data_IF_702854088741
#
_entry.id   IF_702854088741
#
_cell.length_a   1.000
_cell.length_b   1.000
_cell.length_c   1.000
_cell.angle_alpha   90.00
_cell.angle_beta   90.00
_cell.angle_gamma   90.00
#
_symmetry.space_group_name_H-M   'P 1'
#
loop_
_entity.id
_entity.type
_entity.pdbx_description
1 polymer ?
#
# COMPACT_ATOMS: atom_id res chain seq x y z
N UNK A 1 0.16 12.29 -3.90
CA UNK A 1 -0.65 12.64 -2.82
C UNK A 1 -1.89 13.97 -2.26
N UNK A 2 -3.21 13.73 -2.32
CA UNK A 2 -3.79 15.32 -2.30
C UNK A 2 -4.45 15.26 -0.73
N UNK A 3 -3.82 16.44 -1.02
CA UNK A 3 -3.31 17.66 0.77
C UNK A 3 -4.52 17.44 1.41
N UNK A 4 -6.01 17.56 1.11
CA UNK A 4 -7.59 17.42 1.75
C UNK A 4 -7.25 15.74 2.51
N UNK A 5 -6.93 15.11 1.51
CA UNK A 5 -6.99 13.52 1.55
C UNK A 5 -6.09 13.57 3.10
N UNK A 6 -4.60 13.99 3.57
CA UNK A 6 -3.73 13.95 4.23
C UNK A 6 -4.23 14.62 5.64
N UNK A 7 -5.14 15.62 5.06
CA UNK A 7 -5.68 16.54 6.48
C UNK A 7 -6.86 15.93 6.90
N UNK A 8 -7.88 15.45 6.17
CA UNK A 8 -8.81 14.49 6.75
C UNK A 8 -8.22 13.52 7.66
N UNK A 9 -6.98 12.63 7.19
CA UNK A 9 -6.24 12.03 7.60
C UNK A 9 -6.08 11.88 8.71
N UNK A 10 -5.25 13.13 9.09
CA UNK A 10 -4.44 13.90 10.45
C UNK A 10 -5.57 14.05 11.82
N UNK A 11 -6.46 14.44 10.96
CA UNK A 11 -8.08 14.86 11.88
C UNK A 11 -8.45 13.39 12.13
N UNK A 12 -8.70 12.73 11.58
CA UNK A 12 -9.20 11.01 12.11
C UNK A 12 -8.59 10.37 12.85
N UNK A 13 -7.16 10.38 12.96
CA UNK A 13 -5.69 10.24 13.76
C UNK A 13 -6.06 10.63 15.15
N UNK A 14 -6.95 11.67 15.46
CA UNK A 14 -6.68 12.61 16.60
C UNK A 14 -5.78 13.90 16.97
N UNK A 15 -4.44 14.30 15.46
CA UNK A 15 -3.93 15.46 15.94
C UNK A 15 -4.24 16.76 15.95
N UNK A 16 -3.80 17.12 16.94
CA UNK A 16 -4.20 18.78 17.22
C UNK A 16 -4.88 19.41 15.77
N UNK A 17 -5.62 20.29 15.84
CA UNK A 17 -5.42 21.75 15.16
C UNK A 17 -4.60 22.04 14.62
N UNK A 18 -3.90 22.56 15.96
CA UNK A 18 -2.19 23.63 16.15
C UNK A 18 -1.12 22.52 15.09
N UNK A 19 -1.19 21.30 15.37
CA UNK A 19 -0.48 20.27 14.45
C UNK A 19 -0.99 20.45 13.07
N UNK A 20 -1.74 20.40 12.70
CA UNK A 20 -2.45 20.00 11.44
C UNK A 20 -1.76 21.38 10.57
N UNK A 21 -2.63 22.43 11.25
CA UNK A 21 -1.89 24.31 10.72
C UNK A 21 -0.82 24.08 10.44
N UNK A 22 -0.07 23.48 11.28
CA UNK A 22 1.53 23.53 11.11
C UNK A 22 2.13 22.80 9.71
N UNK A 23 1.33 21.72 9.56
CA UNK A 23 1.46 20.03 8.29
C UNK A 23 1.30 21.61 7.28
N UNK A 24 0.10 22.13 7.02
CA UNK A 24 -0.82 22.89 5.80
C UNK A 24 0.64 23.58 5.71
N UNK A 25 0.93 24.96 6.33
CA UNK A 25 1.74 25.61 6.08
C UNK A 25 3.38 25.27 5.56
N UNK A 26 3.44 23.81 6.12
CA UNK A 26 4.29 23.03 5.68
C UNK A 26 4.41 22.74 4.42
N UNK A 27 3.70 22.00 3.42
CA UNK A 27 3.26 21.50 2.20
C UNK A 27 3.15 22.43 1.37
N UNK A 28 2.07 23.58 1.96
CA UNK A 28 1.83 24.27 1.33
C UNK A 28 2.93 25.55 0.83
N UNK A 29 3.63 25.92 1.63
CA UNK A 29 4.78 27.07 1.58
C UNK A 29 5.76 26.86 0.76
N UNK A 30 6.16 25.82 -0.11
CA UNK A 30 7.16 25.21 -0.53
C UNK A 30 7.13 26.26 -2.38
N UNK A 31 8.21 26.93 -2.97
CA UNK A 31 7.86 26.88 -4.09
C UNK A 31 9.16 25.88 -4.88
N UNK A 32 8.94 25.56 -5.84
CA UNK A 32 9.96 24.31 -6.83
C UNK A 32 10.09 25.19 -7.84
N UNK A 33 11.84 25.18 -8.12
CA UNK A 33 12.14 25.11 -9.60
C UNK A 33 12.28 24.00 -10.32
N UNK A 34 12.79 23.73 -11.95
CA UNK A 34 13.51 22.71 -12.72
C UNK A 34 14.83 23.49 -13.47
N UNK A 35 15.26 22.44 -12.26
CA UNK A 35 17.07 22.99 -13.24
C UNK A 35 17.24 22.20 -14.03
N UNK A 36 17.50 22.79 -15.74
CA UNK A 36 17.65 21.91 -16.92
C UNK A 36 19.07 22.25 -17.25
N UNK A 37 20.13 21.79 -17.62
CA UNK A 37 21.64 22.05 -17.79
C UNK A 37 22.06 23.13 -17.59
N UNK A 38 22.06 23.13 -15.69
CA UNK A 38 22.34 24.07 -15.14
C UNK A 38 21.40 25.64 -15.40
N UNK A 39 20.43 25.74 -15.88
CA UNK A 39 19.45 26.74 -15.75
C UNK A 39 18.40 26.41 -15.08
N UNK A 40 18.22 27.34 -14.30
CA UNK A 40 16.97 27.01 -13.36
C UNK A 40 15.84 28.06 -13.94
N UNK A 41 14.57 27.15 -13.88
CA UNK A 41 13.55 27.49 -14.59
C UNK A 41 12.79 28.92 -13.40
N UNK A 42 11.86 28.72 -13.97
CA UNK A 42 10.43 30.33 -12.99
C UNK A 42 10.50 28.93 -11.90
N UNK A 43 10.09 29.64 -10.87
CA UNK A 43 9.18 29.15 -9.49
C UNK A 43 7.47 28.90 -9.52
N UNK A 44 7.63 27.80 -9.38
CA UNK A 44 6.14 27.19 -8.82
C UNK A 44 5.41 26.83 -8.02
N UNK A 45 3.93 26.86 -7.46
CA UNK A 45 3.99 26.66 -6.09
C UNK A 45 3.57 25.24 -6.58
N UNK A 46 3.58 23.88 -5.75
CA UNK A 46 3.19 22.65 -5.37
C UNK A 46 1.63 22.50 -5.15
N UNK A 47 0.74 21.96 -5.97
CA UNK A 47 -0.24 21.94 -4.92
C UNK A 47 -0.91 20.64 -4.52
N UNK A 48 -0.08 19.69 -4.72
CA UNK A 48 -0.09 17.81 -4.38
C UNK A 48 0.87 17.45 -4.21
N UNK A 49 1.36 16.38 -3.43
CA UNK A 49 2.83 15.82 -3.41
C UNK A 49 3.17 15.96 -1.73
N UNK A 50 4.08 15.23 -1.67
CA UNK A 50 5.20 15.63 -0.16
C UNK A 50 6.90 15.80 -0.96
N UNK A 51 7.56 16.68 -0.50
CA UNK A 51 8.80 16.76 -1.04
C UNK A 51 9.57 15.70 -1.06
N UNK A 52 10.53 15.13 -1.80
CA UNK A 52 11.51 13.75 -1.68
C UNK A 52 12.56 14.69 -1.01
N UNK A 53 13.28 13.64 -0.19
CA UNK A 53 14.45 13.94 0.67
C UNK A 53 14.51 14.74 1.69
N UNK A 54 12.92 15.38 2.36
CA UNK A 54 12.33 15.92 2.95
C UNK A 54 11.86 14.95 4.27
N UNK A 55 12.52 15.15 5.79
CA UNK A 55 12.67 14.04 6.93
C UNK A 55 11.26 14.08 7.43
N UNK A 56 10.17 14.72 7.18
CA UNK A 56 8.86 14.93 7.24
C UNK A 56 7.94 13.96 6.52
N UNK A 57 8.34 14.01 4.69
CA UNK A 57 7.62 13.54 3.80
C UNK A 57 7.28 11.78 4.07
N UNK A 58 8.29 11.01 4.30
CA UNK A 58 7.95 9.71 5.20
C UNK A 58 6.98 9.65 6.02
N UNK A 59 6.67 10.26 7.11
CA UNK A 59 5.83 9.87 8.29
C UNK A 59 4.92 10.48 7.82
N UNK A 60 4.65 11.62 6.99
CA UNK A 60 2.96 12.15 6.07
C UNK A 60 2.51 11.03 5.33
N UNK A 61 3.78 10.82 4.57
CA UNK A 61 3.23 9.74 3.70
C UNK A 61 2.86 8.22 4.47
N UNK A 62 2.98 7.52 5.22
CA UNK A 62 3.00 6.52 6.09
C UNK A 62 1.62 6.37 7.11
N UNK A 63 1.54 7.49 7.49
CA UNK A 63 -0.41 8.19 8.07
C UNK A 63 -1.10 7.92 6.51
N UNK A 64 -0.89 8.34 5.20
CA UNK A 64 -2.04 8.30 4.21
C UNK A 64 -2.00 6.91 3.91
N UNK A 65 -0.93 5.98 3.84
CA UNK A 65 -0.82 5.01 3.41
C UNK A 65 -1.46 3.92 4.68
N UNK A 66 -1.23 3.94 5.91
CA UNK A 66 -2.30 3.18 6.44
C UNK A 66 -3.95 3.48 6.72
N UNK A 67 -4.32 4.15 6.01
CA UNK A 67 -5.80 4.81 5.57
C UNK A 67 -5.99 3.39 4.73
N UNK A 68 -5.02 2.77 3.48
CA UNK A 68 -5.48 1.15 3.07
C UNK A 68 -5.65 0.20 3.68
N UNK A 69 -4.76 -0.23 5.10
CA UNK A 69 -5.15 -0.79 6.10
C UNK A 69 -6.28 -0.84 6.75
N UNK A 70 -7.12 0.44 7.11
CA UNK A 70 -8.61 0.76 7.83
C UNK A 70 -9.63 0.99 6.87
N UNK A 71 -9.58 1.08 5.61
CA UNK A 71 -10.51 0.47 4.32
C UNK A 71 -10.67 -1.09 4.41
N UNK A 72 -9.50 -1.61 4.27
CA UNK A 72 -9.59 -3.47 4.64
C UNK A 72 -10.38 -3.66 5.58
N UNK A 73 -9.55 -3.15 6.49
CA UNK A 73 -10.37 -3.76 8.58
C UNK A 73 -11.64 -3.12 8.20
N UNK A 74 -12.26 -1.82 7.79
CA UNK A 74 -13.88 -1.91 7.38
C UNK A 74 -14.22 -2.56 6.63
N UNK A 75 -13.69 -2.73 5.75
CA UNK A 75 -14.68 -3.87 4.47
C UNK A 75 -14.39 -5.23 5.38
N UNK A 76 -13.77 -5.87 5.98
CA UNK A 76 -13.65 -6.91 6.27
C UNK A 76 -14.83 -7.16 7.81
N UNK A 77 -14.73 -6.19 8.71
CA UNK A 77 -15.96 -5.78 9.63
C UNK A 77 -17.37 -5.84 9.23
N UNK A 78 -17.51 -5.58 7.69
CA UNK A 78 -18.68 -5.37 6.90
C UNK A 78 -19.07 -6.82 6.46
N UNK A 79 -17.96 -7.39 6.25
CA UNK A 79 -18.22 -8.97 5.77
C UNK A 79 -17.96 -8.99 4.35
N UNK A 80 -17.05 -7.81 3.66
CA UNK A 80 -16.92 -7.42 2.14
C UNK A 80 -15.60 -8.69 1.77
N UNK A 81 -14.99 -8.98 3.28
CA UNK A 81 -13.72 -9.79 3.36
C UNK A 81 -13.39 -10.51 3.79
N UNK A 82 -12.79 -11.48 3.73
CA UNK A 82 -12.66 -12.53 4.57
C UNK A 82 -11.14 -12.46 5.27
N UNK A 83 -10.88 -13.04 6.42
CA UNK A 83 -9.14 -13.16 6.50
C UNK A 83 -8.87 -14.36 6.65
N UNK A 84 -7.55 -14.66 5.69
CA UNK A 84 -6.72 -15.97 5.83
C UNK A 84 -6.43 -16.61 6.77
N UNK A 85 -6.38 -18.02 7.40
CA UNK A 85 -5.88 -18.18 8.48
C UNK A 85 -6.44 -18.26 9.60
N UNK A 86 -7.49 -17.82 9.61
CA UNK A 86 -9.17 -17.29 10.84
C UNK A 86 -8.64 -18.49 12.29
N UNK A 87 -8.11 -19.87 11.68
CA UNK A 87 -7.59 -20.57 12.92
C UNK A 87 -6.76 -20.16 13.84
N UNK A 88 -5.59 -19.25 13.12
CA UNK A 88 -4.43 -19.29 13.69
C UNK A 88 -4.48 -17.60 14.72
N UNK A 89 -5.31 -16.49 13.86
CA UNK A 89 -4.72 -15.22 13.88
C UNK A 89 -7.00 -14.90 14.29
N UNK A 90 -7.11 -14.27 15.28
CA UNK A 90 -7.98 -14.02 15.74
C UNK A 90 -8.53 -13.04 14.31
N UNK A 91 -10.07 -13.45 13.43
CA UNK A 91 -10.51 -12.61 12.41
C UNK A 91 -9.72 -12.73 11.22
N UNK A 92 -8.86 -13.61 11.37
CA UNK A 92 -8.09 -13.91 10.17
C UNK A 92 -6.86 -12.79 9.66
N UNK A 93 -5.93 -13.08 8.91
CA UNK A 93 -4.64 -12.19 8.49
C UNK A 93 -5.53 -11.80 6.60
N UNK A 94 -5.15 -10.16 6.74
CA UNK A 94 -6.16 -9.79 5.15
C UNK A 94 -4.69 -8.97 4.76
N UNK A 95 -4.48 -8.38 5.67
CA UNK A 95 -3.34 -6.89 5.25
C UNK A 95 -1.75 -7.17 6.20
N UNK A 96 -1.15 -7.12 5.92
CA UNK A 96 0.21 -6.96 6.07
C UNK A 96 1.33 -5.88 5.43
N UNK A 97 1.25 -5.03 6.17
CA UNK A 97 1.80 -3.23 5.39
C UNK A 97 3.13 -3.02 6.57
N UNK A 98 4.60 -2.98 5.75
CA UNK A 98 5.62 -2.89 6.64
C UNK A 98 6.17 -1.45 5.86
N UNK A 99 6.35 -0.09 6.61
CA UNK A 99 7.46 0.45 5.50
C UNK A 99 7.11 1.18 4.27
N UNK A 100 5.75 1.50 3.84
CA UNK A 100 5.44 2.49 2.42
C UNK A 100 5.45 1.63 1.32
N UNK A 101 6.76 1.25 1.30
CA UNK A 101 7.10 0.55 0.05
C UNK A 101 6.55 -1.30 -0.28
N UNK A 102 6.26 -2.10 0.72
CA UNK A 102 5.40 -3.69 0.49
C UNK A 102 3.89 -3.62 1.54
N UNK A 103 3.12 -3.82 0.85
CA UNK A 103 1.75 -3.99 1.12
C UNK A 103 1.64 -5.52 0.74
N UNK A 104 1.33 -6.68 1.57
CA UNK A 104 1.07 -7.99 1.39
C UNK A 104 0.06 -8.10 1.41
N UNK A 105 -1.37 -8.14 0.98
CA UNK A 105 -2.71 -8.56 0.82
C UNK A 105 -3.31 -10.06 0.63
N UNK A 106 -3.54 -10.84 1.71
CA UNK A 106 -4.33 -11.92 1.80
C UNK A 106 -5.45 -11.89 1.54
N UNK A 107 -6.12 -13.12 0.49
CA UNK A 107 -7.33 -13.12 0.52
C UNK A 107 -7.48 -14.99 0.50
N UNK A 108 -9.41 -15.50 0.74
CA UNK A 108 -9.12 -16.42 0.20
C UNK A 108 -9.53 -16.24 -1.11
N UNK A 109 -9.56 -17.34 -1.96
CA UNK A 109 -10.22 -17.85 -3.39
C UNK A 109 -11.28 -17.44 -3.35
N UNK A 110 -12.08 -16.19 -3.63
CA UNK A 110 -13.50 -16.04 -4.24
C UNK A 110 -13.15 -15.09 -4.47
N UNK A 111 -13.86 -14.89 -5.89
CA UNK A 111 -13.70 -13.69 -7.24
C UNK A 111 -14.65 -12.39 -6.70
N UNK A 112 -15.50 -12.78 -5.78
CA UNK A 112 -16.13 -11.49 -5.30
C UNK A 112 -15.41 -10.86 -4.40
N UNK A 113 -14.76 -11.00 -3.40
CA UNK A 113 -14.01 -10.50 -2.71
C UNK A 113 -12.82 -9.60 -3.31
N UNK A 114 -12.24 -10.34 -4.29
CA UNK A 114 -11.58 -10.19 -5.47
C UNK A 114 -11.42 -8.57 -6.01
N UNK A 115 -12.83 -8.78 -6.23
CA UNK A 115 -13.80 -7.20 -7.09
C UNK A 115 -13.93 -6.35 -5.92
N UNK A 116 -14.14 -6.80 -4.78
CA UNK A 116 -14.19 -5.78 -3.40
C UNK A 116 -13.08 -5.08 -2.83
N UNK A 117 -11.83 -6.06 -2.72
CA UNK A 117 -10.20 -5.68 -3.22
C UNK A 117 -10.15 -4.37 -4.05
N UNK A 118 -10.35 -4.83 -5.39
CA UNK A 118 -9.97 -4.13 -6.77
C UNK A 118 -10.68 -2.78 -6.52
N UNK A 119 -11.96 -2.78 -5.72
CA UNK A 119 -13.25 -1.27 -6.00
C UNK A 119 -12.00 -0.62 -4.33
N UNK A 120 -11.80 -1.52 -3.36
CA UNK A 120 -11.40 -0.56 -2.25
C UNK A 120 -9.96 0.32 -2.67
N UNK A 121 -8.68 -0.25 -3.67
CA UNK A 121 -7.79 0.07 -4.46
C UNK A 121 -8.44 1.04 -4.94
N UNK A 122 -9.14 1.29 -6.04
CA UNK A 122 -9.99 2.38 -6.93
C UNK A 122 -9.93 3.67 -5.71
N UNK A 123 -11.26 3.08 -4.60
CA UNK A 123 -11.48 4.60 -3.71
C UNK A 123 -10.21 5.04 -3.18
N UNK A 124 -9.43 4.25 -2.55
CA UNK A 124 -8.06 4.44 -2.06
C UNK A 124 -7.50 5.41 -2.60
N UNK A 125 -7.27 5.30 -4.16
CA UNK A 125 -6.65 5.86 -5.20
C UNK A 125 -7.02 7.34 -4.97
N UNK A 126 -8.42 7.55 -5.62
CA UNK A 126 -9.08 8.38 -6.24
C UNK A 126 -9.15 9.20 -4.75
N UNK A 127 -9.44 8.72 -3.58
CA UNK A 127 -8.97 9.77 -2.22
C UNK A 127 -7.83 10.50 -2.01
N UNK A 128 -7.29 9.27 -1.85
CA UNK A 128 -5.76 10.20 -1.82
C UNK A 128 -4.66 10.47 -2.46
N UNK A 129 -4.81 10.23 -3.61
CA UNK A 129 -4.15 10.00 -4.90
C UNK A 129 -3.06 9.46 -5.30
N UNK A 130 -2.83 8.73 -4.06
CA UNK A 130 -1.57 7.88 -4.69
C UNK A 130 -2.27 6.72 -5.51
N UNK A 131 -1.22 6.01 -6.14
CA UNK A 131 -1.53 5.04 -7.76
C UNK A 131 -0.79 4.26 -6.88
N UNK A 132 -1.73 2.76 -6.95
CA UNK A 132 -0.94 1.81 -7.20
C UNK A 132 -0.35 0.94 -8.12
N UNK A 133 1.13 0.63 -8.23
CA UNK A 133 1.76 0.43 -9.52
C UNK A 133 1.71 -1.01 -9.41
N UNK A 134 0.18 -1.66 -10.20
CA UNK A 134 0.26 -2.79 -10.84
C UNK A 134 1.18 -3.75 -11.59
N UNK A 135 2.14 -2.75 -11.85
CA UNK A 135 3.08 -3.67 -12.91
C UNK A 135 4.45 -3.85 -12.04
N UNK A 136 4.69 -3.18 -10.38
CA UNK A 136 5.53 -3.71 -9.91
C UNK A 136 4.86 -4.70 -8.98
N UNK A 137 3.80 -4.90 -9.08
CA UNK A 137 2.84 -5.54 -8.39
C UNK A 137 2.58 -7.31 -8.64
N UNK A 138 2.93 -7.85 -7.73
CA UNK A 138 2.62 -9.08 -7.80
C UNK A 138 1.35 -10.02 -7.13
N UNK A 139 0.99 -11.41 -8.20
CA UNK A 139 0.55 -12.40 -7.74
C UNK A 139 0.84 -13.55 -6.77
N UNK A 140 0.28 -14.06 -6.32
CA UNK A 140 0.82 -15.37 -6.25
C UNK A 140 -0.56 -16.21 -5.37
N UNK A 141 -0.51 -17.37 -5.96
CA UNK A 141 -1.72 -18.09 -6.38
C UNK A 141 -1.75 -19.43 -5.57
N UNK A 142 -2.24 -20.17 -5.21
CA UNK A 142 -1.45 -21.50 -4.34
C UNK A 142 -3.20 -22.35 -4.04
N UNK A 143 -3.28 -23.48 -3.79
CA UNK A 143 -4.53 -24.59 -3.39
C UNK A 143 -4.84 -24.03 -4.80
N UNK A 144 -6.61 -24.17 -4.84
CA UNK A 144 -7.83 -23.68 -6.11
C UNK A 144 -7.11 -22.83 -6.67
N UNK A 145 -6.92 -21.80 -5.92
CA UNK A 145 -6.89 -20.08 -6.53
C UNK A 145 -6.05 -20.72 -7.80
N UNK A 146 -5.24 -21.37 -7.69
CA UNK A 146 -3.98 -21.48 -8.86
C UNK A 146 -4.14 -21.99 -10.34
N UNK A 147 -6.03 -22.35 -10.10
CA UNK A 147 -6.32 -22.71 -11.55
C UNK A 147 -7.40 -21.52 -11.82
N UNK A 148 -7.15 -20.42 -11.39
CA UNK A 148 -7.86 -19.08 -11.87
C UNK A 148 -6.90 -18.06 -11.74
N UNK A 149 -5.86 -18.30 -11.96
CA UNK A 149 -4.52 -17.79 -11.45
C UNK A 149 -4.60 -16.74 -12.97
N UNK A 150 -5.39 -16.86 -14.08
CA UNK A 150 -5.54 -16.17 -15.48
C UNK A 150 -6.67 -15.33 -14.77
N UNK A 151 -7.60 -15.46 -14.21
CA UNK A 151 -8.29 -14.89 -13.83
C UNK A 151 -8.05 -12.94 -13.18
N UNK A 152 -7.64 -13.70 -11.66
CA UNK A 152 -6.68 -12.91 -11.11
C UNK A 152 -5.55 -11.79 -11.74
N UNK A 153 -4.95 -12.13 -12.68
CA UNK A 153 -4.11 -11.55 -13.41
C UNK A 153 -4.77 -10.72 -14.01
N UNK A 154 -5.67 -11.06 -14.73
CA UNK A 154 -6.41 -9.94 -15.54
C UNK A 154 -7.43 -8.98 -14.53
N UNK A 155 -7.98 -9.16 -13.34
CA UNK A 155 -8.52 -8.12 -12.68
C UNK A 155 -7.65 -7.53 -12.00
N UNK A 156 -6.48 -7.74 -11.69
CA UNK A 156 -5.61 -7.04 -10.36
C UNK A 156 -4.29 -5.99 -11.75
N UNK A 157 -4.31 -6.95 -13.21
CA UNK A 157 -3.22 -6.32 -13.93
C UNK A 157 -1.82 -6.79 -13.18
N UNK A 158 -1.68 -7.75 -12.37
CA UNK A 158 -0.34 -8.22 -11.70
C UNK A 158 0.24 -9.26 -12.14
N UNK A 159 1.45 -9.32 -12.08
CA UNK A 159 2.03 -10.03 -12.68
C UNK A 159 2.46 -11.68 -11.47
N UNK A 160 1.68 -12.68 -12.44
CA UNK A 160 1.84 -14.27 -11.66
C UNK A 160 3.16 -14.56 -11.27
N UNK A 161 3.22 -15.01 -10.14
CA UNK A 161 4.50 -15.64 -9.76
C UNK A 161 4.26 -16.62 -8.69
N UNK A 162 5.79 -17.63 -9.10
CA UNK A 162 5.26 -18.84 -7.79
C UNK A 162 6.61 -18.52 -6.45
N UNK A 163 5.81 -19.17 -5.55
CA UNK A 163 6.54 -19.31 -4.38
C UNK A 163 8.02 -19.70 -4.43
N UNK A 164 8.92 -18.96 -3.62
CA UNK A 164 8.51 -18.41 -1.90
C UNK A 164 8.51 -15.91 -2.57
N UNK A 165 7.76 -16.08 -1.72
CA UNK A 165 7.42 -14.43 -1.54
C UNK A 165 8.96 -14.19 -1.34
N UNK A 166 9.33 -13.22 -1.59
CA UNK A 166 10.43 -12.62 -0.86
C UNK A 166 9.86 -10.92 -0.23
N UNK A 167 10.16 -10.96 1.20
CA UNK A 167 9.96 -9.75 1.85
C UNK A 167 10.70 -9.52 2.93
N UNK A 168 11.48 -8.44 2.41
CA UNK A 168 12.30 -7.53 3.07
C UNK A 168 13.76 -8.75 3.06
N UNK A 169 14.01 -9.09 2.53
CA UNK A 169 14.89 -10.31 2.39
C UNK A 169 14.94 -11.75 3.10
N UNK A 170 13.40 -12.01 3.62
CA UNK A 170 13.04 -13.11 3.82
C UNK A 170 12.20 -13.62 2.75
N UNK A 171 12.43 -15.31 2.93
CA UNK A 171 11.65 -15.85 1.95
C UNK A 171 10.05 -16.12 2.84
N UNK A 172 9.16 -16.37 2.33
CA UNK A 172 8.02 -16.56 2.54
C UNK A 172 7.03 -17.37 1.98
N UNK A 173 6.56 -18.59 2.59
CA UNK A 173 5.82 -19.61 2.05
C UNK A 173 4.78 -20.53 2.39
N UNK A 174 4.07 -20.80 1.72
CA UNK A 174 2.77 -21.50 2.44
C UNK A 174 2.78 -23.03 2.87
N UNK A 175 3.90 -23.31 2.57
CA UNK A 175 4.92 -24.69 2.65
C UNK A 175 6.11 -24.19 3.81
N UNK A 176 6.54 -25.16 4.72
CA UNK A 176 7.69 -24.96 5.70
C UNK A 176 9.10 -24.91 4.36
N UNK A 177 9.44 -23.61 4.78
CA UNK A 177 10.94 -23.66 4.04
C UNK A 177 11.86 -24.38 4.10
N UNK A 178 12.76 -24.81 3.32
CA UNK A 178 14.04 -25.88 2.80
C UNK A 178 14.95 -25.15 3.29
N UNK A 179 16.06 -25.83 4.05
CA UNK A 179 17.92 -25.45 4.43
C UNK A 179 17.79 -24.39 2.88
N UNK A 180 17.67 -25.14 1.51
CA UNK A 180 18.19 -24.18 0.51
C UNK A 180 17.53 -22.53 0.23
N UNK A 181 15.89 -22.73 1.40
CA UNK A 181 15.53 -21.65 0.75
C UNK A 181 15.67 -20.14 1.75
N UNK A 182 16.96 -20.76 3.54
CA UNK A 182 17.35 -20.06 4.04
C UNK A 182 18.86 -19.34 3.24
N UNK A 183 19.51 -20.36 2.54
CA UNK A 183 20.89 -19.92 2.11
C UNK A 183 21.22 -18.47 2.05
N UNK A 184 19.83 -17.68 1.31
CA UNK A 184 20.32 -17.03 0.66
C UNK A 184 19.83 -15.46 1.66
N UNK A 185 20.41 -15.64 3.38
CA UNK A 185 20.11 -14.91 4.33
C UNK A 185 20.94 -14.88 4.87
N UNK A 186 22.37 -16.09 4.54
CA UNK A 186 23.86 -15.91 5.16
C UNK A 186 25.04 -15.00 4.26
N UNK A 187 24.96 -14.20 3.33
CA UNK A 187 25.55 -13.70 2.50
C UNK A 187 25.15 -12.30 2.88
#
# INVERSE_FOLDING_TARGET
MRWNFLIQTLRLKGFSNKWIDWIKSFISGGSVAINVNDEVGPYFQTKKGLRQGDPLSPILFNLVADMLTLFIKRAKAEGLLSGVVSHLVDNGLSILQYAADYTIIFMDHNLEQAHNIKTIFGAFEQLSGLKINFHKSEIFCFGEAKNYENLYKELFGCKPKSFPIRYLGISIHYRKLSNSDWMNIQE
#
